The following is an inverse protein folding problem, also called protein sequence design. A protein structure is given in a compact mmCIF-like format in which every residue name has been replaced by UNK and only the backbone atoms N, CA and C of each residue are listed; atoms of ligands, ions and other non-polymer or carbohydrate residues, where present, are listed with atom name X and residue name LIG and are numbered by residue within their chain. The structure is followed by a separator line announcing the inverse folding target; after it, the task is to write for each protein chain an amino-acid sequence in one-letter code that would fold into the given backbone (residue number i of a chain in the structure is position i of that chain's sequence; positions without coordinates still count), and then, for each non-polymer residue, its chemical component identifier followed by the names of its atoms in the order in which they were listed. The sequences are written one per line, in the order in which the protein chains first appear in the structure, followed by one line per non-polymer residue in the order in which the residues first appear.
data_IF_240298908679
#
_entry.id   IF_240298908679
#
_cell.length_a   1.000
_cell.length_b   1.000
_cell.length_c   1.000
_cell.angle_alpha   90.00
_cell.angle_beta   90.00
_cell.angle_gamma   90.00
#
_symmetry.space_group_name_H-M   'P 1'
#
loop_
_entity.id
_entity.type
_entity.pdbx_description
1 polymer ?
#
# COMPACT_ATOMS: atom_id res chain seq x y z
N UNK A 1 0.98 -7.13 3.43
CA UNK A 1 0.35 -7.10 4.74
C UNK A 1 1.18 -7.40 5.45
N UNK A 2 0.62 -8.73 6.61
CA UNK A 2 1.93 -8.64 8.14
C UNK A 2 3.08 -7.88 7.90
N UNK A 3 3.90 -8.24 7.24
CA UNK A 3 5.22 -7.93 7.26
C UNK A 3 5.62 -6.48 7.34
N UNK A 4 4.89 -5.80 6.18
CA UNK A 4 4.71 -4.45 5.63
C UNK A 4 4.07 -3.78 7.01
N UNK A 5 2.92 -3.84 7.77
CA UNK A 5 2.18 -3.25 8.74
C UNK A 5 2.87 -3.73 10.19
N UNK A 6 3.36 -4.81 10.18
CA UNK A 6 4.87 -5.42 11.64
C UNK A 6 5.77 -3.97 11.30
N UNK A 7 6.59 -4.44 9.83
CA UNK A 7 7.81 -2.99 10.20
C UNK A 7 7.01 -1.34 10.51
N UNK A 8 6.05 -1.34 9.82
CA UNK A 8 5.56 0.19 10.11
C UNK A 8 5.43 0.57 11.39
N UNK A 9 4.91 -0.38 12.54
CA UNK A 9 4.16 -0.65 13.61
C UNK A 9 5.49 -0.54 14.62
N UNK A 10 6.62 -1.06 15.02
CA UNK A 10 7.98 -1.21 15.19
C UNK A 10 8.74 0.20 14.83
N UNK A 11 9.00 -0.05 13.81
CA UNK A 11 9.76 1.47 13.54
C UNK A 11 9.44 2.83 13.78
N UNK A 12 8.20 3.00 13.78
CA UNK A 12 7.29 4.09 14.10
C UNK A 12 7.15 4.54 15.79
N UNK A 13 7.24 3.07 16.65
CA UNK A 13 7.46 3.27 17.52
C UNK A 13 8.60 3.50 17.95
N UNK A 14 9.91 3.53 17.77
CA UNK A 14 11.20 3.61 18.03
C UNK A 14 11.83 4.72 17.14
N UNK A 15 11.44 5.33 16.23
CA UNK A 15 11.42 6.31 15.60
C UNK A 15 10.10 7.05 14.65
N UNK A 16 10.04 7.88 15.01
CA UNK A 16 8.39 9.21 13.92
C UNK A 16 9.80 9.56 12.85
N UNK A 17 8.87 9.20 12.01
CA UNK A 17 9.30 9.67 10.26
C UNK A 17 8.86 8.82 9.19
N UNK A 18 9.52 9.29 7.74
CA UNK A 18 9.25 8.72 7.08
C UNK A 18 9.90 7.21 6.84
N UNK A 19 9.48 6.18 6.90
CA UNK A 19 10.17 5.00 6.26
C UNK A 19 10.14 5.29 5.39
N UNK A 20 11.39 4.89 4.60
CA UNK A 20 11.94 4.22 3.56
C UNK A 20 12.92 3.54 2.90
N UNK A 21 12.82 2.29 3.96
CA UNK A 21 13.84 0.86 3.89
C UNK A 21 12.67 -0.07 3.99
N UNK A 22 13.02 -1.21 3.95
CA UNK A 22 12.37 -2.61 3.87
C UNK A 22 11.63 -2.77 2.73
N UNK A 23 10.08 -3.00 3.18
CA UNK A 23 9.25 -3.61 2.33
C UNK A 23 8.59 -1.74 1.63
N UNK A 24 8.57 -0.47 2.32
CA UNK A 24 8.27 0.49 1.92
C UNK A 24 10.01 1.21 0.72
N UNK A 25 10.50 0.93 1.13
CA UNK A 25 11.94 1.01 -0.14
C UNK A 25 11.42 1.47 -1.91
N UNK A 26 10.68 0.30 -1.90
CA UNK A 26 10.15 -0.49 -3.30
C UNK A 26 8.58 0.32 -3.52
N UNK A 27 7.66 0.14 -3.00
CA UNK A 27 5.79 0.39 -3.18
C UNK A 27 5.72 0.96 -1.75
N UNK A 28 5.39 2.72 -1.85
CA UNK A 28 4.62 3.37 -1.11
C UNK A 28 3.44 2.33 -0.01
N UNK A 29 2.79 1.85 -0.64
CA UNK A 29 1.58 1.20 -0.37
C UNK A 29 1.23 -0.29 -0.18
N UNK A 30 2.62 -1.38 0.71
CA UNK A 30 2.98 -2.20 0.61
C UNK A 30 1.88 -3.11 1.33
N UNK A 31 1.53 -3.23 2.09
CA UNK A 31 -0.21 -3.46 2.82
C UNK A 31 -1.07 -3.82 2.09
N UNK A 32 -1.36 -2.81 1.17
CA UNK A 32 -2.57 -2.88 0.47
C UNK A 32 -2.14 -3.48 -0.68
N UNK A 33 -0.94 -3.82 -1.22
CA UNK A 33 -0.82 -4.28 -2.53
C UNK A 33 -0.97 -6.56 -1.91
N UNK A 34 -0.26 -6.57 -1.21
CA UNK A 34 -0.51 -7.58 -0.13
C UNK A 34 -2.02 -7.97 0.29
N UNK A 35 -3.27 -7.10 0.70
CA UNK A 35 -4.42 -7.46 0.60
C UNK A 35 -4.77 -7.68 -0.89
N UNK A 36 -4.48 -6.90 -1.58
CA UNK A 36 -5.18 -6.50 -2.92
C UNK A 36 -4.76 -8.58 -3.35
N UNK A 37 -3.71 -8.82 -3.30
CA UNK A 37 -3.28 -10.36 -3.84
C UNK A 37 -3.59 -11.28 -2.88
N UNK A 38 -3.92 -11.12 -1.91
CA UNK A 38 -4.74 -11.98 -0.69
C UNK A 38 -6.27 -12.43 -1.46
N UNK A 39 -7.04 -11.55 -1.11
CA UNK A 39 -8.41 -11.08 -1.68
C UNK A 39 -8.85 -11.33 -3.41
N UNK A 40 -7.62 -10.54 -3.44
CA UNK A 40 -7.70 -11.52 -5.66
C UNK A 40 -7.72 -12.91 -5.88
N UNK A 41 -7.08 -13.59 -4.50
CA UNK A 41 -6.82 -14.98 -5.02
C UNK A 41 -7.88 -16.10 -4.48
N UNK A 42 -8.75 -15.37 -3.41
CA UNK A 42 -9.60 -15.71 -2.42
C UNK A 42 -10.72 -15.71 -3.95
N UNK A 43 -11.46 -14.56 -4.13
CA UNK A 43 -12.10 -14.21 -5.96
C UNK A 43 -11.57 -15.69 -6.94
N UNK A 44 -10.13 -15.66 -7.36
CA UNK A 44 -9.88 -16.15 -8.46
C UNK A 44 -10.44 -17.62 -7.71
N UNK A 45 -9.81 -18.44 -6.94
CA UNK A 45 -10.98 -19.15 -5.89
C UNK A 45 -12.08 -19.68 -6.21
N UNK A 46 -13.06 -19.17 -6.20
CA UNK A 46 -14.80 -18.91 -6.08
C UNK A 46 -15.01 -19.23 -7.44
N UNK A 47 -14.29 -18.88 -8.50
CA UNK A 47 -14.62 -18.69 -10.20
C UNK A 47 -15.84 -17.96 -10.31
N UNK A 48 -15.89 -17.33 -9.76
CA UNK A 48 -17.67 -16.18 -9.87
C UNK A 48 -17.04 -14.48 -9.56
N UNK A 49 -17.59 -13.79 -10.71
CA UNK A 49 -17.61 -12.66 -11.34
C UNK A 49 -17.70 -11.73 -9.93
N UNK A 50 -18.87 -12.22 -8.72
CA UNK A 50 -19.88 -11.15 -8.31
C UNK A 50 -18.35 -10.49 -7.00
N UNK A 51 -17.91 -11.37 -6.58
CA UNK A 51 -16.61 -11.05 -5.67
C UNK A 51 -15.57 -10.45 -6.37
N UNK A 52 -15.58 -10.25 -7.40
CA UNK A 52 -14.46 -9.73 -8.48
C UNK A 52 -14.65 -8.26 -8.25
N UNK A 53 -16.59 -7.46 -8.23
CA UNK A 53 -17.20 -6.19 -8.60
C UNK A 53 -17.13 -5.63 -7.33
N UNK A 54 -17.48 -6.76 -5.74
CA UNK A 54 -17.22 -6.51 -4.49
C UNK A 54 -15.65 -5.41 -4.30
N UNK A 55 -14.53 -6.30 -4.47
CA UNK A 55 -13.66 -6.06 -4.61
C UNK A 55 -13.10 -4.81 -5.04
N UNK A 56 -13.46 -4.76 -6.53
CA UNK A 56 -13.26 -3.29 -7.14
C UNK A 56 -13.79 -2.42 -6.38
N UNK A 57 -14.70 -2.14 -5.93
CA UNK A 57 -15.59 -1.60 -5.10
C UNK A 57 -14.86 -0.74 -4.40
N UNK A 58 -14.58 -1.68 -3.24
CA UNK A 58 -13.57 -1.44 -1.98
C UNK A 58 -12.37 -1.42 -2.05
N UNK A 59 -11.90 -1.40 -3.80
CA UNK A 59 -10.29 -1.37 -4.01
C UNK A 59 -10.28 0.34 -4.38
N UNK A 60 -10.98 1.03 -5.26
CA UNK A 60 -11.47 1.71 -5.94
C UNK A 60 -12.03 2.61 -4.37
N UNK A 61 -12.87 2.85 -3.96
CA UNK A 61 -14.16 3.29 -3.08
C UNK A 61 -12.79 3.88 -1.93
N UNK A 62 -12.26 2.87 -1.22
CA UNK A 62 -11.48 2.81 0.33
C UNK A 62 -10.48 2.54 0.04
N UNK A 63 -9.73 1.90 -0.46
CA UNK A 63 -7.83 1.47 -0.57
C UNK A 63 -7.57 2.83 -1.61
N UNK A 64 -7.76 3.49 -2.76
CA UNK A 64 -7.49 4.55 -3.66
C UNK A 64 -7.96 5.63 -2.70
N UNK A 65 -8.73 5.92 -2.09
CA UNK A 65 -8.88 7.13 -1.13
C UNK A 65 -7.98 7.31 0.41
N UNK A 66 -7.71 6.01 0.86
CA UNK A 66 -7.02 6.11 2.32
C UNK A 66 -5.49 6.29 1.47
N UNK A 67 -4.81 5.68 0.33
CA UNK A 67 -3.72 5.85 -0.38
C UNK A 67 -3.54 7.21 -0.58
N UNK A 68 -4.55 8.20 -1.32
CA UNK A 68 -4.71 9.29 -1.62
C UNK A 68 -4.21 10.26 -0.44
N UNK A 69 -5.21 9.85 0.75
CA UNK A 69 -5.21 10.67 1.86
C UNK A 69 -3.48 10.34 2.88
N UNK A 70 -3.48 9.03 2.68
CA UNK A 70 -1.54 8.56 2.93
C UNK A 70 -0.72 9.28 2.38
N UNK A 71 -0.44 9.73 1.24
CA UNK A 71 0.49 10.33 0.51
C UNK A 71 0.51 11.69 0.87
N UNK A 72 -0.71 12.02 1.11
CA UNK A 72 -1.03 14.04 1.36
C UNK A 72 -0.37 13.94 2.90
N UNK A 73 -0.56 13.15 3.98
CA UNK A 73 -0.02 12.93 5.13
C UNK A 73 1.69 13.11 4.86
N UNK A 74 2.00 12.02 4.07
CA UNK A 74 3.59 11.80 4.06
C UNK A 74 4.17 13.18 2.74
N UNK A 75 3.49 13.92 2.44
CA UNK A 75 4.24 14.82 1.70
C UNK A 75 4.54 16.19 2.23
N UNK A 76 4.60 15.90 4.01
CA UNK A 76 4.90 17.05 4.89
C UNK A 76 6.30 16.69 5.24
N UNK A 77 6.72 15.51 4.76
CA UNK A 77 8.32 15.07 5.06
C UNK A 77 9.23 15.71 4.18
N UNK A 78 10.30 16.05 4.68
CA UNK A 78 11.40 16.95 3.61
C UNK A 78 11.92 16.24 2.42
N UNK A 79 12.14 14.65 3.12
CA UNK A 79 12.30 13.56 2.08
C UNK A 79 11.35 13.17 1.02
N UNK A 80 10.57 13.41 1.16
CA UNK A 80 9.31 12.89 0.90
C UNK A 80 9.53 12.88 -1.21
N UNK A 81 9.39 13.95 -1.10
CA UNK A 81 10.28 14.48 -3.03
C UNK A 81 11.22 13.17 -3.80
N UNK A 82 12.36 13.07 -3.12
CA UNK A 82 13.47 12.03 -3.30
C UNK A 82 12.60 10.90 -3.16
N UNK A 83 12.00 10.68 -1.94
CA UNK A 83 11.61 9.32 -1.86
C UNK A 83 10.32 8.58 -2.70
N UNK A 84 9.37 9.92 -3.28
CA UNK A 84 8.29 9.61 -4.16
C UNK A 84 8.80 9.15 -5.76
N UNK A 85 10.28 10.07 -6.01
CA UNK A 85 10.82 10.08 -7.59
C UNK A 85 11.54 8.54 -7.04
N UNK A 86 11.59 7.67 -6.63
CA UNK A 86 12.63 6.43 -6.39
C UNK A 86 11.36 5.04 -5.84
N UNK A 87 9.92 5.14 -5.58
CA UNK A 87 9.16 4.02 -5.60
C UNK A 87 8.06 4.13 -6.38
N UNK A 88 6.79 3.12 -6.31
CA UNK A 88 6.11 3.24 -6.83
C UNK A 88 4.66 3.18 -5.82
N UNK A 89 3.77 3.69 -6.54
CA UNK A 89 2.80 3.62 -5.60
C UNK A 89 2.41 2.38 -5.03
N UNK A 90 1.75 0.86 -5.69
CA UNK A 90 0.93 -0.19 -5.46
C UNK A 90 1.83 -1.10 -6.21
N UNK A 91 2.24 -1.40 -7.34
CA UNK A 91 2.76 -2.27 -8.22
C UNK A 91 3.99 -1.97 -8.51
N UNK A 92 5.20 -2.61 -7.94
CA UNK A 92 6.68 -2.53 -8.44
C UNK A 92 7.03 -2.13 -9.73
N UNK A 93 7.39 -1.71 -10.73
CA UNK A 93 7.86 -2.06 -11.42
C UNK A 93 6.84 -1.30 -12.78
N UNK A 94 6.03 -0.94 -12.04
CA UNK A 94 4.91 -0.70 -12.82
C UNK A 94 3.74 0.81 -12.71
N UNK A 95 4.08 1.53 -13.17
CA UNK A 95 3.41 3.11 -12.68
C UNK A 95 4.08 3.73 -11.20
#
# INVERSE_FOLDING_TARGET
MIAADAQKYFTLRVKRGLITDGMHRYVRHPNYLGEIMIYGSFAMMVWHWLPVVVLAWVWIGLFAVNMLMKEASMSRYPEWAAYKKRTWWLVPFVL
#
